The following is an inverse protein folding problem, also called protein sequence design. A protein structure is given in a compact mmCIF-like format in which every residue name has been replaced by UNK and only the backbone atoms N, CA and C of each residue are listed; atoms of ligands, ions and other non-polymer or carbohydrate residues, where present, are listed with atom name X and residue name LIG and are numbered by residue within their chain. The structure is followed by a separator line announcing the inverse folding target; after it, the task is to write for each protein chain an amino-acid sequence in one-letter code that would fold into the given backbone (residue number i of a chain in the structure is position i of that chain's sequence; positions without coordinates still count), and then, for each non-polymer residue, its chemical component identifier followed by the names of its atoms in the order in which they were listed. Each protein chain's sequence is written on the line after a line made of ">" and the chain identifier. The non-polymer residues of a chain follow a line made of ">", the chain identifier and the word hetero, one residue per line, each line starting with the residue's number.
data_IF_011949734109
#
_entry.id   IF_011949734109
#
_cell.length_a   1.000
_cell.length_b   1.000
_cell.length_c   1.000
_cell.angle_alpha   90.00
_cell.angle_beta   90.00
_cell.angle_gamma   90.00
#
_symmetry.space_group_name_H-M   'P 1'
#
loop_
_entity.id
_entity.type
_entity.pdbx_description
1 polymer ?
#
# COMPACT_ATOMS: atom_id res chain seq x y z
N UNK A 1 -46.95 -25.31 11.11
CA UNK A 1 -45.43 -24.83 10.70
C UNK A 1 -45.19 -23.16 10.95
N UNK A 2 -43.93 -23.18 11.74
CA UNK A 2 -43.17 -22.06 12.52
C UNK A 2 -42.16 -21.23 10.83
N UNK A 3 -42.56 -20.20 10.79
CA UNK A 3 -41.65 -19.39 10.29
C UNK A 3 -41.28 -18.26 11.27
N UNK A 4 -39.79 -18.47 11.18
CA UNK A 4 -38.82 -18.06 11.67
C UNK A 4 -38.25 -16.80 11.07
N UNK A 5 -38.23 -15.65 11.31
CA UNK A 5 -37.81 -14.64 10.66
C UNK A 5 -36.31 -14.26 11.30
N UNK A 6 -35.15 -14.76 10.48
CA UNK A 6 -33.86 -14.26 11.02
C UNK A 6 -33.80 -12.58 10.63
N UNK A 7 -33.54 -12.38 12.03
CA UNK A 7 -33.29 -10.65 12.50
C UNK A 7 -32.90 -9.37 11.30
N UNK A 8 -33.89 -8.94 11.39
CA UNK A 8 -33.13 -7.54 10.25
C UNK A 8 -31.75 -7.13 10.65
N UNK A 9 -31.30 -6.73 9.04
CA UNK A 9 -29.83 -6.74 9.19
C UNK A 9 -29.14 -5.55 9.51
N UNK A 10 -29.43 -5.42 10.91
CA UNK A 10 -28.79 -4.01 11.29
C UNK A 10 -27.37 -3.78 11.18
N UNK A 11 -26.50 -2.65 10.83
CA UNK A 11 -25.36 -2.69 10.65
C UNK A 11 -25.05 -3.03 9.35
N UNK A 12 -25.25 -1.85 8.48
CA UNK A 12 -24.79 -2.08 7.05
C UNK A 12 -24.02 -0.56 6.83
N UNK A 13 -23.09 -0.57 6.18
CA UNK A 13 -22.30 0.75 5.63
C UNK A 13 -22.49 1.23 4.18
N UNK A 14 -22.66 1.69 4.09
CA UNK A 14 -22.82 2.67 2.60
C UNK A 14 -21.48 3.33 2.25
N UNK A 15 -21.42 3.28 1.31
CA UNK A 15 -19.91 2.69 0.47
C UNK A 15 -20.61 3.81 -1.32
N UNK A 16 -19.94 4.85 -1.49
CA UNK A 16 -20.03 5.47 -2.73
C UNK A 16 -19.80 4.44 -3.69
N UNK A 17 -20.56 4.16 -5.10
CA UNK A 17 -20.39 3.67 -6.40
C UNK A 17 -19.15 3.89 -6.95
N UNK A 18 -18.43 5.17 -6.48
CA UNK A 18 -17.11 5.82 -7.52
C UNK A 18 -16.17 4.66 -6.83
N UNK A 19 -15.74 4.82 -6.10
CA UNK A 19 -14.58 3.55 -5.65
C UNK A 19 -14.92 1.97 -6.05
N UNK A 20 -16.40 1.45 -5.94
CA UNK A 20 -16.76 0.53 -6.21
C UNK A 20 -16.50 -0.06 -7.94
N UNK A 21 -16.90 0.64 -8.82
CA UNK A 21 -16.63 1.06 -9.84
C UNK A 21 -15.39 1.31 -10.54
N UNK A 22 -14.43 1.63 -9.49
CA UNK A 22 -12.89 2.20 -9.81
C UNK A 22 -12.27 0.89 -10.35
N UNK A 23 -12.26 0.44 -11.40
CA UNK A 23 -10.89 -0.69 -12.21
C UNK A 23 -9.93 -0.31 -12.06
N UNK A 24 -9.26 0.93 -11.23
CA UNK A 24 -7.63 0.80 -11.21
C UNK A 24 -7.10 0.04 -9.94
N UNK A 25 -8.35 0.19 -8.86
CA UNK A 25 -7.91 -0.16 -7.97
C UNK A 25 -8.18 -1.58 -7.51
N UNK A 26 -7.15 -2.52 -6.80
CA UNK A 26 -7.18 -3.65 -6.18
C UNK A 26 -8.56 -3.80 -5.45
N UNK A 27 -9.29 -5.31 -5.56
CA UNK A 27 -10.15 -5.60 -4.64
C UNK A 27 -9.66 -5.47 -3.16
N UNK A 28 -8.61 -5.68 -2.53
CA UNK A 28 -7.62 -5.55 -1.34
C UNK A 28 -7.66 -4.27 -1.22
N UNK A 29 -7.71 -2.89 -1.62
CA UNK A 29 -7.96 -1.80 -1.87
C UNK A 29 -9.47 -1.38 -1.54
N UNK A 30 -10.23 -2.18 -2.09
CA UNK A 30 -11.53 -1.63 -1.81
C UNK A 30 -11.76 -2.44 -0.87
N UNK A 31 -11.60 -3.28 -0.69
CA UNK A 31 -11.75 -4.41 0.74
C UNK A 31 -11.00 -3.24 2.34
N UNK A 32 -10.27 -2.77 1.96
CA UNK A 32 -9.99 -1.15 2.93
C UNK A 32 -10.65 -0.33 3.18
N UNK A 33 -10.99 0.21 1.84
CA UNK A 33 -12.32 1.45 1.99
C UNK A 33 -13.49 0.84 2.60
N UNK A 34 -14.20 -0.06 2.54
CA UNK A 34 -14.97 -0.90 3.18
C UNK A 34 -14.54 -0.87 4.91
N UNK A 35 -13.33 -1.56 4.86
CA UNK A 35 -13.18 -1.37 6.76
C UNK A 35 -13.19 -0.14 7.08
N UNK A 36 -12.61 0.75 6.56
CA UNK A 36 -12.48 2.26 6.96
C UNK A 36 -14.02 3.03 7.14
N UNK A 37 -14.36 2.75 6.24
CA UNK A 37 -16.32 3.27 5.97
C UNK A 37 -17.12 2.44 7.17
N UNK A 38 -16.52 2.08 7.96
CA UNK A 38 -17.44 0.80 9.22
C UNK A 38 -17.09 1.68 10.27
N UNK A 39 -15.89 2.24 10.44
CA UNK A 39 -15.71 3.33 11.46
C UNK A 39 -15.97 4.56 11.88
N UNK A 40 -16.33 4.79 12.97
CA UNK A 40 -16.96 6.03 13.26
C UNK A 40 -16.20 7.39 12.77
N UNK A 41 -16.32 8.70 12.58
CA UNK A 41 -15.62 9.37 12.22
C UNK A 41 -14.35 10.07 13.20
N UNK A 42 -14.52 9.84 14.28
CA UNK A 42 -13.17 10.43 15.14
C UNK A 42 -12.66 9.24 15.41
N UNK A 43 -12.31 7.97 14.94
CA UNK A 43 -11.93 7.22 15.34
C UNK A 43 -10.09 7.20 14.87
N UNK A 44 -9.26 6.92 15.87
CA UNK A 44 -7.79 7.23 15.22
C UNK A 44 -7.34 5.64 15.11
N UNK A 45 -6.95 6.28 13.92
CA UNK A 45 -6.51 5.12 12.53
C UNK A 45 -5.03 4.41 13.01
N UNK A 46 -5.35 3.09 13.17
CA UNK A 46 -3.77 2.38 13.65
C UNK A 46 -2.88 1.79 11.65
N UNK A 47 -2.21 1.60 11.39
CA UNK A 47 -2.18 -0.09 10.41
C UNK A 47 -2.33 -1.01 10.80
N UNK A 48 -1.52 -1.26 11.97
CA UNK A 48 -1.42 -2.55 12.69
C UNK A 48 -2.60 -2.65 13.48
N UNK A 49 -3.90 -1.99 13.32
CA UNK A 49 -5.16 -2.31 13.72
C UNK A 49 -5.96 -3.16 12.72
N UNK A 50 -5.71 -2.39 11.16
CA UNK A 50 -6.34 -2.88 9.99
C UNK A 50 -6.07 -4.97 9.88
N UNK A 51 -4.73 -5.26 10.60
CA UNK A 51 -4.85 -6.66 10.87
C UNK A 51 -5.18 -7.43 11.74
N UNK A 52 -6.21 -6.96 12.24
CA UNK A 52 -7.07 -7.15 12.97
C UNK A 52 -8.23 -7.35 12.21
N UNK A 53 -8.61 -7.03 11.15
CA UNK A 53 -9.91 -7.03 10.27
C UNK A 53 -9.73 -7.74 8.90
N UNK A 54 -8.61 -8.35 8.71
CA UNK A 54 -8.54 -9.04 7.26
C UNK A 54 -7.36 -10.58 7.82
N UNK A 55 -7.45 -11.05 7.11
CA UNK A 55 -6.21 -12.24 7.02
C UNK A 55 -4.64 -11.91 6.28
N UNK A 56 -4.93 -10.64 5.82
CA UNK A 56 -3.84 -9.93 4.58
C UNK A 56 -2.63 -9.91 5.59
N UNK A 57 -1.20 -10.28 5.35
CA UNK A 57 -0.51 -9.55 5.99
C UNK A 57 0.07 -8.14 5.89
N UNK A 58 0.69 -7.90 6.57
CA UNK A 58 1.10 -6.44 6.51
C UNK A 58 1.61 -5.32 5.73
N UNK A 59 2.31 -6.26 4.71
CA UNK A 59 3.10 -5.83 3.30
C UNK A 59 2.04 -5.64 2.23
N UNK A 60 0.67 -6.37 2.50
CA UNK A 60 -0.54 -6.65 1.49
C UNK A 60 -1.40 -5.57 1.69
N UNK A 61 -1.35 -5.09 3.21
CA UNK A 61 -2.01 -3.86 3.51
C UNK A 61 -1.72 -2.89 3.45
N UNK A 62 -0.37 -2.61 3.47
CA UNK A 62 0.71 -1.29 2.92
C UNK A 62 0.91 -1.14 1.74
N UNK A 63 1.10 -1.83 0.63
CA UNK A 63 0.63 -1.92 -0.54
C UNK A 63 -0.67 -1.78 -0.76
N UNK A 64 -1.84 -2.16 -0.47
CA UNK A 64 -2.98 -1.42 -0.81
C UNK A 64 -3.41 -0.20 -0.73
N UNK A 65 -2.61 0.33 1.22
CA UNK A 65 -2.94 1.27 1.14
C UNK A 65 -2.02 2.78 0.82
N UNK A 66 -1.13 2.16 -0.15
CA UNK A 66 -0.61 3.04 -0.80
C UNK A 66 -1.23 3.16 -2.61
N UNK A 67 -1.77 2.38 -2.42
CA UNK A 67 -2.38 2.10 -4.03
C UNK A 67 -3.90 3.42 -3.74
N UNK A 68 -4.37 2.91 -2.59
CA UNK A 68 -5.43 4.43 -2.34
C UNK A 68 -4.91 5.57 -2.42
N UNK A 69 -3.81 6.04 -1.93
CA UNK A 69 -2.90 7.21 -1.92
C UNK A 69 -2.77 7.20 -3.06
N UNK A 70 -1.79 6.91 -4.13
CA UNK A 70 -1.81 6.81 -5.37
C UNK A 70 -2.87 7.35 -6.39
N UNK A 71 -4.36 6.65 -5.99
CA UNK A 71 -5.91 6.79 -6.79
C UNK A 71 -6.53 8.13 -6.55
N UNK A 72 -5.95 8.47 -5.29
CA UNK A 72 -6.42 9.81 -4.86
C UNK A 72 -7.88 9.61 -3.40
N UNK A 73 -7.55 8.30 -3.08
CA UNK A 73 -8.83 8.08 -1.74
C UNK A 73 -8.63 8.11 -0.75
N UNK A 74 -6.91 7.91 -0.50
CA UNK A 74 -6.66 7.97 0.98
C UNK A 74 -5.01 8.97 0.69
N UNK A 75 -5.50 9.96 1.60
CA UNK A 75 -4.30 10.77 1.93
C UNK A 75 -3.27 10.77 3.54
N UNK A 76 -2.16 10.33 3.81
CA UNK A 76 -1.99 10.42 5.13
C UNK A 76 -0.34 11.10 5.13
N UNK A 77 -0.77 11.76 6.48
CA UNK A 77 0.59 12.29 6.79
C UNK A 77 1.30 12.39 8.24
N UNK A 78 2.49 11.56 8.31
CA UNK A 78 2.90 11.35 9.36
C UNK A 78 3.37 12.96 10.40
N UNK A 79 3.58 13.68 10.96
CA UNK A 79 3.23 14.59 12.26
C UNK A 79 4.73 14.39 12.81
N UNK A 80 5.20 15.31 13.00
CA UNK A 80 6.92 15.31 14.18
C UNK A 80 6.31 16.66 14.67
N UNK A 81 6.85 16.46 16.09
CA UNK A 81 7.39 17.45 16.84
C UNK A 81 8.57 17.27 17.67
N UNK A 82 9.42 18.56 17.29
CA UNK A 82 10.67 18.27 17.61
C UNK A 82 11.44 17.34 16.90
N UNK A 83 11.53 17.16 16.11
CA UNK A 83 11.95 16.10 15.12
C UNK A 83 11.68 14.65 15.84
N UNK A 84 10.91 14.35 16.75
CA UNK A 84 10.34 13.23 16.84
C UNK A 84 9.34 13.04 16.34
N UNK A 85 8.05 11.82 15.55
CA UNK A 85 7.38 11.33 15.39
C UNK A 85 6.16 11.59 16.63
N UNK A 86 5.34 12.60 16.36
CA UNK A 86 4.12 13.04 17.34
C UNK A 86 2.82 12.02 16.40
N UNK A 87 2.18 11.74 15.43
CA UNK A 87 1.44 11.45 15.63
C UNK A 87 0.92 10.61 13.53
N UNK A 88 0.12 10.29 12.83
CA UNK A 88 0.16 9.90 12.16
C UNK A 88 -1.80 10.62 11.53
N UNK A 89 -2.05 11.28 10.39
CA UNK A 89 -3.55 11.97 10.20
C UNK A 89 -3.72 11.28 9.13
N UNK A 90 -5.05 10.65 8.77
CA UNK A 90 -5.55 9.73 7.99
C UNK A 90 -6.40 10.54 7.21
N UNK A 91 -6.70 11.18 5.87
CA UNK A 91 -8.00 11.42 5.41
C UNK A 91 -8.12 10.71 4.46
N UNK A 92 -9.85 9.64 4.21
CA UNK A 92 -10.33 9.37 3.13
C UNK A 92 -11.65 9.70 2.84
N UNK A 93 -11.61 9.32 1.34
CA UNK A 93 -13.10 9.42 1.03
C UNK A 93 -13.28 8.22 0.25
N UNK A 94 -14.63 7.92 -0.35
CA UNK A 94 -14.75 6.79 -0.90
C UNK A 94 -15.35 7.37 -2.56
N UNK A 95 -15.28 8.73 -2.07
CA UNK A 95 -15.93 9.38 -3.58
C UNK A 95 -14.49 10.14 -4.36
N UNK A 96 -13.57 10.10 -3.90
CA UNK A 96 -12.21 10.68 -3.86
C UNK A 96 -11.68 12.07 -3.06
N UNK A 97 -10.59 12.32 -3.22
CA UNK A 97 -9.97 13.72 -2.87
C UNK A 97 -9.52 14.55 -3.53
N UNK A 98 -10.32 15.92 -3.09
CA UNK A 98 -10.29 16.94 -3.61
C UNK A 98 -8.64 17.92 -3.18
N UNK A 99 -8.49 18.67 -3.78
CA UNK A 99 -7.83 19.65 -3.17
C UNK A 99 -8.07 20.36 -1.98
N UNK A 100 -9.79 20.45 -1.87
CA UNK A 100 -10.55 21.11 -0.81
C UNK A 100 -10.57 20.95 0.58
N UNK A 101 -10.46 19.26 -0.05
CA UNK A 101 -10.37 18.61 1.13
C UNK A 101 -9.29 18.29 1.70
N UNK A 102 -8.27 18.71 1.09
CA UNK A 102 -6.85 18.79 1.84
C UNK A 102 -6.00 20.10 1.93
N UNK A 103 -6.74 21.18 1.73
CA UNK A 103 -6.48 22.32 2.02
C UNK A 103 -5.58 22.64 3.53
N UNK A 104 -6.38 22.74 4.35
CA UNK A 104 -5.88 22.56 5.90
C UNK A 104 -4.36 21.72 6.11
N UNK A 105 -4.53 20.57 5.54
CA UNK A 105 -3.32 19.71 5.63
C UNK A 105 -2.05 19.90 4.75
N UNK A 106 -2.51 20.55 3.59
CA UNK A 106 -1.02 20.94 2.53
C UNK A 106 -0.73 22.29 3.69
N UNK A 107 -1.10 23.15 3.86
CA UNK A 107 -0.30 24.72 4.93
C UNK A 107 0.41 23.85 5.79
N UNK A 108 -0.04 22.80 6.69
CA UNK A 108 1.32 22.16 7.15
C UNK A 108 2.39 22.05 6.99
N UNK A 109 2.53 21.71 5.13
CA UNK A 109 3.46 21.56 4.66
C UNK A 109 4.59 23.03 4.12
N UNK A 110 3.93 24.28 4.92
CA UNK A 110 5.05 25.29 5.07
C UNK A 110 5.43 25.23 6.17
N UNK A 111 4.98 25.06 7.10
CA UNK A 111 6.00 25.30 8.75
C UNK A 111 6.99 24.20 9.15
N UNK A 112 6.94 22.90 7.89
CA UNK A 112 7.84 22.03 8.36
C UNK A 112 9.07 21.61 7.58
N UNK A 113 9.16 22.75 6.76
CA UNK A 113 10.45 23.47 5.73
C UNK A 113 11.29 23.50 6.95
N UNK A 114 12.10 22.62 7.78
CA UNK A 114 13.71 22.60 8.23
C UNK A 114 14.58 22.80 7.08
N UNK A 115 15.57 23.55 6.98
CA UNK A 115 16.66 23.31 6.24
C UNK A 115 17.27 21.70 6.19
N UNK A 116 16.99 20.88 5.30
CA UNK A 116 18.06 19.70 5.00
C UNK A 116 19.34 20.55 4.42
N UNK A 117 19.96 20.83 5.29
CA UNK A 117 21.46 21.12 4.95
C UNK A 117 21.74 19.66 4.04
N UNK A 118 22.65 19.35 3.19
CA UNK A 118 23.25 18.16 2.55
C UNK A 118 23.70 17.47 3.38
N UNK A 119 23.30 16.51 4.51
CA UNK A 119 23.62 15.85 5.08
C UNK A 119 23.61 14.53 4.02
N UNK A 120 25.17 14.28 3.26
CA UNK A 120 25.72 13.60 2.99
C UNK A 120 25.90 11.83 3.45
N UNK A 121 24.42 10.81 3.34
CA UNK A 121 24.82 9.71 3.63
C UNK A 121 25.69 8.90 3.21
N UNK A 122 26.98 8.37 3.86
CA UNK A 122 27.79 7.27 3.44
C UNK A 122 27.36 6.00 3.52
N UNK A 123 26.67 5.65 2.61
CA UNK A 123 26.39 3.70 2.99
C UNK A 123 27.48 3.33 1.79
N UNK A 124 28.51 2.68 3.20
CA UNK A 124 29.14 1.85 2.40
C UNK A 124 28.49 0.49 2.21
N UNK A 125 28.17 0.02 1.07
CA UNK A 125 28.09 -1.32 0.38
C UNK A 125 29.03 -1.78 -0.86
N UNK A 126 30.40 -1.73 -0.90
CA UNK A 126 30.98 -2.11 -2.24
C UNK A 126 31.14 -3.50 -1.77
N UNK A 127 30.58 -4.07 -2.87
CA UNK A 127 31.07 -5.10 -3.58
C UNK A 127 30.91 -5.09 -4.93
N UNK A 128 31.50 -4.65 -5.78
CA UNK A 128 31.35 -4.60 -7.40
C UNK A 128 31.31 -5.64 -8.21
N UNK A 129 29.97 -6.18 -8.80
CA UNK A 129 30.19 -6.99 -10.27
C UNK A 129 31.34 -6.51 -11.03
N UNK A 130 32.36 -7.37 -11.39
CA UNK A 130 32.93 -7.71 -12.38
C UNK A 130 32.50 -8.56 -13.23
N UNK A 131 32.07 -8.58 -14.36
CA UNK A 131 31.53 -9.88 -15.52
C UNK A 131 33.13 -9.94 -16.28
N UNK A 132 33.15 -11.14 -16.39
CA UNK A 132 34.47 -11.31 -17.38
C UNK A 132 33.34 -12.59 -18.66
N UNK A 133 33.72 -12.27 -19.59
CA UNK A 133 33.82 -13.33 -20.48
C UNK A 133 34.88 -14.06 -20.93
N UNK A 134 34.40 -15.54 -20.92
CA UNK A 134 35.60 -16.42 -21.82
C UNK A 134 34.76 -17.02 -22.85
N UNK A 135 35.09 -17.00 -24.22
CA UNK A 135 34.73 -17.38 -25.37
C UNK A 135 35.54 -18.63 -25.92
N UNK A 136 35.11 -19.65 -26.67
CA UNK A 136 35.43 -20.24 -27.34
C UNK A 136 36.22 -21.69 -27.23
N UNK A 137 35.87 -22.40 -27.70
CA UNK A 137 36.29 -23.70 -28.68
C UNK A 137 35.27 -25.14 -28.72
N UNK A 138 34.39 -25.12 -29.97
CA UNK A 138 33.81 -26.25 -30.26
C UNK A 138 34.97 -27.20 -30.70
N UNK A 139 35.48 -28.50 -31.25
CA UNK A 139 35.71 -29.30 -31.88
C UNK A 139 34.60 -30.46 -32.37
N UNK A 140 34.07 -31.00 -33.00
CA UNK A 140 33.72 -32.09 -33.64
C UNK A 140 34.43 -33.24 -33.36
N UNK A 141 33.91 -34.31 -33.42
CA UNK A 141 33.99 -35.51 -33.93
C UNK A 141 33.64 -36.77 -33.58
N UNK A 142 32.75 -37.23 -34.75
CA UNK A 142 32.36 -39.05 -35.43
C UNK A 142 33.06 -40.25 -34.08
N UNK A 143 32.15 -40.69 -34.03
CA UNK A 143 31.18 -42.00 -34.45
C UNK A 143 31.87 -43.58 -33.42
N UNK A 144 30.75 -43.93 -33.13
CA UNK A 144 30.34 -45.82 -33.56
C UNK A 144 29.47 -46.24 -32.96
N UNK A 145 28.41 -46.88 -33.30
CA UNK A 145 27.53 -47.65 -33.09
C UNK A 145 28.19 -48.61 -32.36
N UNK A 146 27.02 -49.41 -31.18
CA UNK A 146 26.95 -50.72 -31.15
C UNK A 146 25.52 -50.90 -30.61
N UNK A 147 25.14 -51.50 -31.38
CA UNK A 147 23.52 -52.50 -31.45
C UNK A 147 24.07 -54.17 -31.13
N UNK A 148 23.59 -55.01 -29.88
CA UNK A 148 23.41 -56.48 -29.63
C UNK A 148 23.95 -56.49 -28.51
N UNK A 149 23.28 -57.21 -27.47
CA UNK A 149 22.09 -58.17 -27.23
C UNK A 149 21.08 -57.72 -26.56
#
# INVERSE_FOLDING_TARGET
>A
MKVEFKQKKKNFSMVSNVIAKDNTISLKAKGICLILVHFPENWHFYEEKLQDYTNDGKTAISNALKELEFSGYLYRKQLREKGRFASKVWIFSDEGLSQDDLRDFLEIRKTDIGKNDSGKSSTTNTHSNQTKECNKKNPQKKGRKKILL
#
